data_IF_877654211388
#
_entry.id   IF_877654211388
#
_cell.length_a   1.000
_cell.length_b   1.000
_cell.length_c   1.000
_cell.angle_alpha   90.00
_cell.angle_beta   90.00
_cell.angle_gamma   90.00
#
_symmetry.space_group_name_H-M   'P 1'
#
loop_
_entity.id
_entity.type
_entity.pdbx_description
1 polymer ?
#
# COMPACT_ATOMS: atom_id res chain seq x y z
N UNK A 1 3.60 46.14 13.13
CA UNK A 1 5.01 45.79 14.35
C UNK A 1 5.72 44.68 13.87
N UNK A 2 7.16 44.68 13.04
CA UNK A 2 8.58 44.28 12.28
C UNK A 2 8.89 43.76 13.05
N UNK A 3 9.18 42.53 13.50
CA UNK A 3 10.51 42.27 14.20
C UNK A 3 11.46 41.38 13.29
N UNK A 4 12.74 41.80 12.91
CA UNK A 4 14.00 41.41 12.43
C UNK A 4 14.68 41.10 13.66
N UNK A 5 15.81 40.03 13.05
CA UNK A 5 16.63 39.45 13.99
C UNK A 5 18.04 39.63 13.25
N UNK A 6 18.93 40.93 13.87
CA UNK A 6 20.09 41.04 13.45
C UNK A 6 20.67 39.66 14.46
N UNK A 7 22.03 39.14 13.65
CA UNK A 7 22.77 38.67 13.92
C UNK A 7 24.76 39.58 14.15
N UNK A 8 24.78 39.50 15.55
CA UNK A 8 25.93 40.15 15.66
C UNK A 8 26.90 39.22 16.29
N UNK A 9 27.77 38.78 14.97
CA UNK A 9 29.06 38.01 15.39
C UNK A 9 30.29 39.06 16.16
N UNK A 10 30.67 39.11 17.50
CA UNK A 10 31.87 39.64 17.73
C UNK A 10 32.86 38.48 18.31
N UNK A 11 33.71 38.33 17.38
CA UNK A 11 35.58 37.45 17.98
C UNK A 11 36.06 38.38 18.77
N UNK A 12 36.62 38.23 20.10
CA UNK A 12 38.13 38.35 20.10
C UNK A 12 37.78 37.44 21.68
N UNK A 13 39.30 36.05 21.33
CA UNK A 13 39.17 34.97 22.49
C UNK A 13 40.73 36.15 23.57
N UNK A 14 40.90 35.01 24.26
CA UNK A 14 42.30 34.35 25.02
C UNK A 14 42.03 33.24 25.73
N UNK A 15 42.95 32.06 25.53
CA UNK A 15 43.53 31.15 26.84
C UNK A 15 42.62 30.20 27.45
N UNK A 16 42.63 29.29 27.50
CA UNK A 16 43.12 28.04 28.84
C UNK A 16 42.38 27.85 29.22
N UNK A 17 41.53 26.33 29.30
CA UNK A 17 41.53 25.62 30.19
C UNK A 17 40.42 24.39 29.72
N UNK A 18 41.09 23.65 29.66
CA UNK A 18 40.28 22.05 29.64
C UNK A 18 39.43 21.94 31.10
N UNK A 19 38.23 21.44 30.78
CA UNK A 19 37.37 20.36 31.60
C UNK A 19 37.35 18.95 31.40
N UNK A 20 37.53 17.89 32.33
CA UNK A 20 37.47 16.61 32.19
C UNK A 20 35.86 16.26 32.10
N UNK A 21 36.37 14.91 31.41
CA UNK A 21 35.00 14.32 31.08
C UNK A 21 34.17 13.22 32.63
N UNK A 22 33.26 13.40 33.35
CA UNK A 22 32.51 12.62 34.33
C UNK A 22 32.99 10.98 34.20
N UNK A 23 33.49 10.21 35.01
CA UNK A 23 33.71 9.10 34.99
C UNK A 23 31.88 8.26 35.24
N UNK A 24 31.06 8.15 34.61
CA UNK A 24 30.13 7.10 35.51
C UNK A 24 30.52 5.57 35.96
N UNK A 25 30.57 5.73 36.97
CA UNK A 25 30.23 4.14 38.05
C UNK A 25 28.97 3.47 37.29
N UNK A 26 29.50 1.81 37.28
CA UNK A 26 28.30 0.82 37.27
C UNK A 26 27.54 0.88 38.55
N UNK A 27 25.98 0.72 38.41
CA UNK A 27 25.32 0.55 39.47
C UNK A 27 24.77 -0.82 39.08
N UNK A 28 24.84 -1.74 39.96
CA UNK A 28 24.37 -3.06 40.10
C UNK A 28 23.15 -3.99 40.57
N UNK A 29 22.06 -3.55 39.70
CA UNK A 29 20.48 -4.17 39.73
C UNK A 29 20.81 -4.88 38.45
N UNK A 30 20.61 -5.78 38.08
CA UNK A 30 20.11 -6.70 37.29
C UNK A 30 19.15 -7.66 37.83
N UNK A 31 18.09 -7.53 38.04
CA UNK A 31 16.98 -8.58 38.42
C UNK A 31 17.00 -9.27 36.91
N UNK A 32 17.27 -10.69 36.96
CA UNK A 32 16.81 -11.35 35.86
C UNK A 32 15.62 -11.42 35.51
N UNK A 33 14.54 -11.01 34.81
CA UNK A 33 13.72 -11.50 34.18
C UNK A 33 13.82 -12.36 33.38
N UNK A 34 13.21 -13.87 33.77
CA UNK A 34 13.25 -15.22 33.20
C UNK A 34 12.61 -15.46 32.01
N UNK A 35 12.82 -15.71 30.88
CA UNK A 35 12.42 -15.69 29.68
C UNK A 35 11.29 -17.05 29.90
N UNK A 36 10.26 -16.54 29.21
CA UNK A 36 9.15 -17.31 28.98
C UNK A 36 9.36 -18.35 28.01
N UNK A 37 9.53 -19.62 28.15
CA UNK A 37 9.63 -20.73 27.68
C UNK A 37 8.55 -20.60 26.25
N UNK A 38 9.24 -21.56 24.94
CA UNK A 38 8.74 -21.35 23.32
C UNK A 38 7.02 -22.27 23.83
N UNK A 39 6.05 -21.86 24.25
CA UNK A 39 4.81 -22.24 23.89
C UNK A 39 4.57 -21.85 22.86
N UNK A 40 4.35 -23.16 21.72
CA UNK A 40 3.78 -22.96 20.27
C UNK A 40 2.80 -21.64 19.52
N UNK A 41 3.91 -20.74 18.69
CA UNK A 41 3.29 -19.80 18.19
C UNK A 41 1.66 -20.05 17.37
N UNK A 42 0.67 -19.77 18.07
CA UNK A 42 -0.65 -19.88 16.99
C UNK A 42 -0.75 -19.83 15.50
N UNK A 43 -0.76 -20.28 14.59
CA UNK A 43 -0.83 -19.74 13.42
C UNK A 43 -2.01 -18.68 13.24
N UNK A 44 -0.66 -17.36 12.81
CA UNK A 44 -1.82 -16.81 12.62
C UNK A 44 -2.87 -16.81 11.94
N UNK A 45 -3.85 -15.83 12.21
CA UNK A 45 -5.78 -15.79 12.10
C UNK A 45 -5.47 -14.52 10.53
N UNK A 46 -5.50 -14.99 9.41
CA UNK A 46 -5.93 -14.47 8.38
C UNK A 46 -7.11 -14.44 7.59
N UNK A 47 -8.03 -13.84 7.75
CA UNK A 47 -9.44 -13.98 7.13
C UNK A 47 -9.40 -13.04 4.97
N UNK A 48 -10.01 -13.88 4.38
CA UNK A 48 -10.25 -13.51 3.14
C UNK A 48 -11.79 -12.69 3.26
N UNK A 49 -12.02 -11.57 2.54
CA UNK A 49 -13.04 -10.73 2.54
C UNK A 49 -13.42 -10.80 0.98
N UNK A 50 -15.07 -11.12 0.69
CA UNK A 50 -15.42 -10.58 -0.36
C UNK A 50 -15.70 -9.98 -0.85
N UNK A 51 -16.62 -8.64 -1.71
CA UNK A 51 -16.45 -7.82 -2.25
C UNK A 51 -17.72 -7.12 -1.90
N UNK A 52 -18.33 -8.20 -1.61
CA UNK A 52 -19.92 -7.89 -0.94
C UNK A 52 -19.84 -7.27 0.44
N UNK A 53 -19.30 -8.88 1.31
CA UNK A 53 -19.21 -8.37 2.51
C UNK A 53 -18.41 -7.06 2.87
N UNK A 54 -17.58 -6.31 2.25
CA UNK A 54 -16.78 -5.09 2.37
C UNK A 54 -18.01 -4.04 1.77
N UNK A 55 -18.53 -4.32 1.00
CA UNK A 55 -19.61 -3.16 0.90
C UNK A 55 -20.40 -3.29 1.78
N UNK A 56 -20.98 -4.32 2.27
CA UNK A 56 -22.41 -4.03 3.68
C UNK A 56 -21.58 -2.95 5.01
N UNK A 57 -20.26 -2.96 5.06
CA UNK A 57 -19.93 -2.38 5.72
C UNK A 57 -19.68 -0.29 5.24
N UNK A 58 -20.06 -0.16 3.87
CA UNK A 58 -19.57 1.16 3.95
C UNK A 58 -21.12 1.77 4.31
N UNK A 59 -20.54 3.65 5.02
CA UNK A 59 -21.34 4.45 5.74
C UNK A 59 -22.50 5.20 4.85
N UNK A 60 -23.54 5.36 4.90
CA UNK A 60 -24.83 6.25 3.79
C UNK A 60 -24.23 7.69 3.42
N UNK A 61 -23.14 8.00 3.68
CA UNK A 61 -22.19 8.92 3.22
C UNK A 61 -20.94 8.78 3.23
N UNK A 62 -20.00 9.56 2.45
CA UNK A 62 -18.72 9.38 2.77
C UNK A 62 -18.21 11.05 2.60
N UNK A 63 -17.32 10.94 3.41
CA UNK A 63 -16.46 12.93 3.12
C UNK A 63 -15.31 12.37 2.67
N UNK A 64 -14.67 13.13 1.74
CA UNK A 64 -13.40 12.58 0.73
C UNK A 64 -12.54 14.10 0.99
N UNK A 65 -11.17 14.25 0.62
CA UNK A 65 -10.09 14.94 0.39
C UNK A 65 -9.64 14.36 -0.50
N UNK A 66 -8.98 15.44 -1.71
CA UNK A 66 -7.98 15.17 -2.60
C UNK A 66 -6.74 15.49 -2.46
N UNK A 67 -6.04 14.43 -2.13
CA UNK A 67 -4.60 13.89 -2.25
C UNK A 67 -3.78 14.64 -3.29
N UNK A 68 -2.86 15.59 -3.46
CA UNK A 68 -2.28 15.79 -4.53
C UNK A 68 -0.99 15.60 -4.59
N UNK A 69 -1.06 13.95 -5.45
CA UNK A 69 0.59 13.44 -5.36
C UNK A 69 1.47 13.86 -6.78
N UNK A 70 2.88 14.37 -5.75
CA UNK A 70 3.77 14.75 -6.86
C UNK A 70 4.04 14.03 -7.60
N UNK A 71 4.53 14.36 -9.67
CA UNK A 71 4.80 13.37 -10.35
C UNK A 71 6.08 13.97 -10.59
N UNK A 72 7.05 13.26 -11.93
CA UNK A 72 7.69 13.55 -12.28
C UNK A 72 7.62 14.41 -13.28
N UNK A 73 8.20 15.61 -13.72
CA UNK A 73 8.28 16.50 -14.64
C UNK A 73 7.91 15.65 -16.47
N UNK A 74 7.40 15.73 -17.25
CA UNK A 74 7.45 14.57 -18.24
C UNK A 74 8.75 14.66 -19.27
N UNK A 75 9.17 15.78 -19.64
CA UNK A 75 10.51 16.33 -19.67
C UNK A 75 11.58 16.91 -18.87
N UNK A 76 13.09 17.19 -18.84
CA UNK A 76 13.99 17.74 -18.43
C UNK A 76 13.16 19.53 -17.91
N UNK A 77 13.52 19.81 -17.39
CA UNK A 77 13.06 21.39 -17.11
C UNK A 77 11.29 21.44 -17.50
N UNK A 78 10.36 20.46 -17.37
CA UNK A 78 8.75 20.88 -17.62
C UNK A 78 8.43 21.55 -16.24
N UNK A 79 7.17 21.56 -16.57
CA UNK A 79 6.21 22.14 -15.29
C UNK A 79 6.01 21.18 -14.49
N UNK A 80 5.87 21.18 -13.02
CA UNK A 80 6.05 20.40 -11.79
C UNK A 80 4.17 19.44 -12.25
N UNK A 81 4.12 18.35 -12.25
CA UNK A 81 2.94 17.47 -12.51
C UNK A 81 2.40 16.73 -10.65
N UNK A 82 1.13 17.08 -11.16
CA UNK A 82 0.41 16.46 -10.29
C UNK A 82 -0.36 15.44 -10.39
N UNK A 83 -0.91 14.42 -9.55
CA UNK A 83 -1.95 13.46 -9.97
C UNK A 83 -3.33 14.02 -8.95
N UNK A 84 -4.63 14.03 -8.84
CA UNK A 84 -5.36 13.90 -7.71
C UNK A 84 -6.23 13.00 -7.09
N UNK A 85 -5.64 12.21 -6.04
CA UNK A 85 -6.16 11.16 -5.92
C UNK A 85 -7.13 11.07 -4.24
N UNK A 86 -8.70 10.70 -4.68
CA UNK A 86 -9.54 10.89 -3.71
C UNK A 86 -9.62 10.31 -2.89
N UNK A 87 -9.60 10.72 -1.42
CA UNK A 87 -9.82 9.47 -0.60
C UNK A 87 -10.60 10.17 0.65
N UNK A 88 -11.36 9.20 1.48
CA UNK A 88 -12.05 9.29 2.39
C UNK A 88 -11.11 9.90 3.62
N UNK A 89 -11.67 11.27 4.25
CA UNK A 89 -11.18 11.68 5.80
C UNK A 89 -11.01 11.03 6.57
N UNK A 90 -9.96 11.41 7.03
CA UNK A 90 -9.27 10.52 8.33
C UNK A 90 -10.81 10.98 9.56
N UNK A 91 -11.15 12.58 9.61
CA UNK A 91 -12.17 12.78 10.94
C UNK A 91 -13.75 11.75 10.71
N UNK A 92 -14.30 11.41 9.23
CA UNK A 92 -14.95 10.97 8.82
C UNK A 92 -14.53 9.17 9.10
N UNK A 93 -13.91 8.47 9.05
CA UNK A 93 -13.34 7.46 9.33
C UNK A 93 -13.77 7.07 11.02
N UNK A 94 -12.90 8.13 11.27
CA UNK A 94 -12.67 8.03 13.04
C UNK A 94 -13.90 8.37 13.90
N UNK A 95 -15.02 9.01 12.89
CA UNK A 95 -16.16 9.54 13.24
C UNK A 95 -17.04 8.33 13.63
N UNK A 96 -17.03 7.20 12.56
CA UNK A 96 -17.76 6.31 12.08
C UNK A 96 -17.59 4.94 13.28
N UNK A 97 -16.11 4.85 13.59
CA UNK A 97 -15.48 4.42 14.55
C UNK A 97 -16.54 4.52 16.01
N UNK A 98 -16.20 5.87 16.80
CA UNK A 98 -17.01 6.29 17.59
C UNK A 98 -18.26 5.85 17.52
N UNK A 99 -19.17 6.24 16.63
CA UNK A 99 -20.46 5.83 16.66
C UNK A 99 -21.01 4.30 16.81
N UNK A 100 -20.14 3.41 15.90
CA UNK A 100 -20.75 2.13 16.06
C UNK A 100 -20.07 1.80 17.49
N UNK A 101 -19.58 2.39 18.34
CA UNK A 101 -19.02 1.87 19.78
C UNK A 101 -20.19 2.32 20.70
N UNK A 102 -21.25 3.43 20.41
CA UNK A 102 -21.84 3.90 21.22
C UNK A 102 -23.42 3.48 21.01
N UNK A 103 -23.41 2.81 20.07
CA UNK A 103 -24.33 1.94 19.48
C UNK A 103 -25.30 0.85 20.54
N UNK A 104 -23.94 0.28 20.80
CA UNK A 104 -24.15 -1.19 21.29
C UNK A 104 -24.40 -0.75 23.19
N UNK A 105 -24.19 0.30 23.51
CA UNK A 105 -24.89 0.25 25.09
C UNK A 105 -25.77 0.91 25.47
N UNK A 106 -26.65 1.12 24.28
CA UNK A 106 -28.09 2.30 24.49
C UNK A 106 -29.29 1.37 24.76
N UNK A 107 -28.77 -0.38 24.39
CA UNK A 107 -30.14 -1.24 24.44
C UNK A 107 -30.16 -2.15 25.40
N UNK A 108 -30.34 -1.54 26.66
CA UNK A 108 -30.48 -2.63 27.87
C UNK A 108 -31.47 -1.55 28.37
N UNK A 109 -32.34 -1.63 28.25
CA UNK A 109 -33.76 -0.53 28.64
C UNK A 109 -34.02 -1.00 30.53
N UNK A 110 -34.45 0.03 31.55
CA UNK A 110 -35.03 -0.14 32.29
C UNK A 110 -35.87 -1.60 32.43
N UNK A 111 -35.75 -2.42 33.36
CA UNK A 111 -36.81 -3.18 34.17
C UNK A 111 -36.37 -4.40 35.05
N UNK A 112 -36.26 -4.20 36.22
CA UNK A 112 -36.63 -5.17 37.44
C UNK A 112 -35.58 -5.23 38.61
N UNK A 113 -36.12 -4.92 39.28
CA UNK A 113 -35.51 -4.90 40.74
C UNK A 113 -35.63 -6.26 41.83
N UNK A 114 -34.41 -7.21 40.89
CA UNK A 114 -34.45 -8.21 42.31
C UNK A 114 -33.07 -8.76 42.74
N UNK A 115 -33.25 -8.78 44.25
CA UNK A 115 -32.23 -8.55 45.13
C UNK A 115 -31.38 -9.97 44.78
N UNK A 116 -29.59 -10.12 44.42
CA UNK A 116 -29.51 -11.12 45.25
C UNK A 116 -28.73 -11.98 44.08
N UNK A 117 -27.52 -12.10 43.54
CA UNK A 117 -26.75 -13.28 43.12
C UNK A 117 -25.13 -12.49 42.72
N UNK A 118 -24.21 -12.72 43.10
CA UNK A 118 -22.95 -11.94 42.77
C UNK A 118 -22.52 -12.46 41.73
N UNK A 119 -22.31 -11.54 40.52
CA UNK A 119 -21.87 -11.62 38.94
C UNK A 119 -20.32 -11.83 39.12
N UNK A 120 -19.69 -12.82 38.36
CA UNK A 120 -18.44 -12.53 37.57
C UNK A 120 -17.83 -11.43 37.26
N UNK A 121 -16.68 -11.30 37.78
CA UNK A 121 -15.39 -10.41 37.73
C UNK A 121 -14.93 -10.36 36.51
N UNK A 122 -14.71 -11.90 36.01
CA UNK A 122 -14.38 -11.87 34.56
C UNK A 122 -14.85 -11.55 33.24
N UNK A 123 -16.06 -11.65 33.73
CA UNK A 123 -16.64 -10.49 31.98
C UNK A 123 -16.48 -9.34 31.85
N UNK A 124 -16.97 -8.52 32.94
CA UNK A 124 -16.26 -7.13 32.94
C UNK A 124 -14.58 -7.10 32.27
N UNK A 125 -13.98 -7.61 32.62
CA UNK A 125 -12.72 -7.07 32.39
C UNK A 125 -12.20 -7.43 30.97
N UNK A 126 -12.98 -9.02 30.36
CA UNK A 126 -13.14 -9.40 29.14
C UNK A 126 -13.97 -8.20 27.96
N UNK A 127 -14.79 -7.98 28.19
CA UNK A 127 -15.17 -6.52 27.55
C UNK A 127 -14.72 -5.55 27.31
N UNK A 128 -14.25 -4.91 29.34
CA UNK A 128 -13.03 -3.71 29.16
C UNK A 128 -11.78 -3.96 28.14
N UNK A 129 -11.15 -5.54 28.16
CA UNK A 129 -9.87 -5.81 27.37
C UNK A 129 -10.91 -5.55 26.02
N UNK A 130 -11.62 -5.85 25.20
CA UNK A 130 -12.32 -5.31 23.62
C UNK A 130 -12.70 -4.49 23.94
N UNK A 131 -12.91 -3.55 24.49
CA UNK A 131 -13.02 -1.78 24.55
C UNK A 131 -11.63 -0.85 24.11
N UNK A 132 -10.72 -1.65 25.29
CA UNK A 132 -9.20 -1.24 24.77
C UNK A 132 -8.52 -1.86 23.53
N UNK A 133 -8.76 -2.84 23.29
CA UNK A 133 -8.69 -2.98 21.37
C UNK A 133 -9.24 -2.85 20.89
N UNK A 134 -10.15 -2.22 20.93
CA UNK A 134 -10.98 -1.58 19.60
C UNK A 134 -10.83 0.12 20.11
N UNK A 135 -10.72 0.62 21.00
CA UNK A 135 -10.39 2.14 20.94
C UNK A 135 -9.20 3.18 20.73
N UNK A 136 -7.90 2.46 20.47
CA UNK A 136 -6.98 2.86 20.15
C UNK A 136 -6.82 3.45 18.89
N UNK A 137 -7.90 4.36 17.85
CA UNK A 137 -7.84 4.69 16.94
C UNK A 137 -7.47 6.29 17.42
N UNK A 138 -7.15 6.49 18.68
CA UNK A 138 -6.91 8.12 18.88
C UNK A 138 -5.20 7.66 19.52
N UNK A 139 -4.40 6.88 19.49
CA UNK A 139 -3.51 6.72 20.88
C UNK A 139 -2.29 7.83 20.36
N UNK A 140 -1.35 8.40 21.01
CA UNK A 140 -0.32 8.98 20.68
C UNK A 140 0.64 8.55 20.08
N UNK A 141 0.62 7.25 19.47
CA UNK A 141 1.89 6.59 18.85
C UNK A 141 0.50 6.00 17.74
N UNK A 142 1.11 6.35 16.65
CA UNK A 142 0.25 5.64 15.21
C UNK A 142 0.60 4.08 14.55
N UNK A 143 1.56 3.81 15.95
CA UNK A 143 1.92 2.31 15.96
C UNK A 143 1.72 1.56 16.95
N UNK A 144 1.28 0.73 17.68
CA UNK A 144 0.96 0.04 18.41
C UNK A 144 1.23 -1.59 17.94
N UNK A 145 2.17 -2.33 18.26
CA UNK A 145 2.40 -3.83 17.77
C UNK A 145 1.96 -4.57 17.64
N UNK A 146 0.74 -5.43 16.90
CA UNK A 146 -0.05 -6.48 17.04
C UNK A 146 -1.37 -5.97 17.68
N UNK A 147 -1.56 -4.89 17.89
CA UNK A 147 -2.91 -4.13 18.17
C UNK A 147 -3.33 -3.34 17.54
N UNK A 148 -2.75 -2.22 16.72
CA UNK A 148 -3.01 -0.97 16.02
C UNK A 148 -1.74 -0.63 15.14
N UNK A 149 -1.77 -1.17 13.87
CA UNK A 149 -0.38 -0.66 12.76
C UNK A 149 -0.57 0.77 12.19
N UNK A 150 -1.58 1.45 12.54
CA UNK A 150 -1.88 2.81 12.03
C UNK A 150 -1.91 3.22 10.40
N UNK A 151 -3.27 2.24 9.84
CA UNK A 151 -3.22 2.14 8.58
C UNK A 151 -4.56 2.77 7.90
N UNK A 152 -5.25 3.75 8.92
CA UNK A 152 -5.92 5.10 8.67
C UNK A 152 -5.96 5.81 8.39
N UNK A 153 -4.36 6.42 8.40
CA UNK A 153 -3.49 7.43 7.69
C UNK A 153 -2.73 7.14 6.81
N UNK A 154 -2.74 7.99 5.64
CA UNK A 154 -1.59 8.24 4.50
C UNK A 154 -0.30 8.23 4.83
N UNK A 155 0.19 7.70 4.17
CA UNK A 155 2.25 8.16 4.55
C UNK A 155 2.72 7.82 3.32
N UNK A 156 3.64 9.20 3.64
CA UNK A 156 4.68 9.96 2.37
C UNK A 156 4.69 8.97 1.42
N UNK A 157 5.45 7.43 1.87
CA UNK A 157 5.82 6.99 1.12
C UNK A 157 4.87 5.84 0.20
N UNK A 158 3.59 6.26 -0.05
CA UNK A 158 2.79 5.53 -0.47
C UNK A 158 2.20 6.25 -1.98
N UNK A 159 2.62 8.27 -1.61
CA UNK A 159 3.13 9.00 -2.68
C UNK A 159 4.28 9.08 -3.49
N UNK A 160 5.48 8.44 -3.04
CA UNK A 160 6.64 8.27 -3.66
C UNK A 160 6.48 6.90 -4.89
N UNK A 161 5.23 6.10 -3.99
CA UNK A 161 5.47 4.79 -4.78
C UNK A 161 4.36 4.92 -6.22
N UNK A 162 3.72 5.95 -6.08
CA UNK A 162 2.93 6.28 -7.04
C UNK A 162 3.22 7.01 -8.18
N UNK A 163 4.22 7.68 -7.35
CA UNK A 163 5.22 8.55 -8.36
C UNK A 163 6.53 7.53 -9.77
N UNK A 164 6.79 6.63 -8.66
CA UNK A 164 7.48 5.74 -8.85
C UNK A 164 6.54 4.34 -10.53
N UNK A 165 5.43 4.21 -10.01
CA UNK A 165 4.74 3.92 -11.21
C UNK A 165 3.82 4.71 -11.86
N UNK A 166 4.39 6.38 -12.25
CA UNK A 166 4.35 7.19 -12.96
C UNK A 166 5.60 7.06 -13.85
N UNK A 167 6.46 6.94 -13.44
CA UNK A 167 8.12 6.78 -13.94
C UNK A 167 8.16 5.48 -14.74
N UNK A 168 7.75 4.36 -14.13
CA UNK A 168 7.53 3.05 -15.00
C UNK A 168 6.23 2.95 -16.24
N UNK A 169 5.54 3.20 -15.79
CA UNK A 169 4.63 3.59 -16.90
C UNK A 169 4.88 4.42 -18.30
N UNK A 170 5.63 5.37 -17.45
CA UNK A 170 5.95 6.20 -18.99
C UNK A 170 7.47 5.51 -19.47
N UNK A 171 8.00 4.51 -18.89
CA UNK A 171 8.96 4.04 -19.72
C UNK A 171 8.15 2.73 -20.34
N UNK A 172 7.42 2.03 -20.08
CA UNK A 172 6.64 1.25 -20.28
C UNK A 172 6.04 1.73 -22.08
N UNK A 173 5.39 3.03 -21.73
CA UNK A 173 4.51 3.14 -23.24
C UNK A 173 5.69 3.91 -24.01
N UNK A 174 7.02 4.82 -23.83
CA UNK A 174 7.82 4.75 -24.77
C UNK A 174 8.26 3.35 -25.97
N UNK A 175 8.00 2.31 -25.01
CA UNK A 175 8.15 1.04 -25.80
C UNK A 175 6.99 0.07 -25.76
N UNK A 176 6.11 0.36 -25.89
CA UNK A 176 4.95 0.09 -26.03
C UNK A 176 3.85 0.47 -27.34
N UNK A 177 3.71 1.99 -26.98
CA UNK A 177 2.86 3.30 -27.34
C UNK A 177 1.57 3.25 -27.25
N UNK A 178 0.88 3.31 -25.93
CA UNK A 178 -0.10 2.88 -25.39
C UNK A 178 0.17 3.43 -23.49
N UNK A 179 -0.04 3.87 -23.19
CA UNK A 179 0.11 4.29 -21.89
C UNK A 179 -1.20 3.36 -20.81
N UNK A 180 -0.73 2.89 -20.06
CA UNK A 180 -1.31 2.40 -18.91
C UNK A 180 -1.85 0.57 -19.29
N UNK A 181 -1.61 0.64 -20.59
CA UNK A 181 -1.57 -0.92 -21.49
C UNK A 181 -1.69 -2.03 -20.97
N UNK A 182 0.07 -2.25 -20.47
CA UNK A 182 0.55 -3.22 -19.90
C UNK A 182 -0.07 -3.57 -18.62
N UNK A 183 -1.03 -2.87 -17.78
CA UNK A 183 -1.72 -3.15 -16.20
C UNK A 183 -3.36 -4.17 -16.79
N UNK A 184 -3.56 -4.39 -18.04
CA UNK A 184 -4.99 -5.29 -18.22
C UNK A 184 -4.51 -6.40 -18.15
N UNK A 185 -5.34 -7.06 -17.73
CA UNK A 185 -4.40 -8.32 -17.14
C UNK A 185 -3.77 -9.08 -15.89
N UNK A 186 -2.83 -8.04 -15.83
CA UNK A 186 -2.18 -8.30 -14.44
C UNK A 186 -2.88 -8.27 -13.08
N UNK A 187 -2.23 -9.28 -12.47
CA UNK A 187 -2.27 -9.93 -11.08
C UNK A 187 -1.47 -8.60 -10.13
N UNK A 188 -2.56 -7.73 -9.62
CA UNK A 188 -1.24 -6.61 -8.74
C UNK A 188 -1.51 -6.63 -7.41
N UNK A 189 -0.48 -7.02 -6.47
CA UNK A 189 -0.41 -7.17 -4.83
C UNK A 189 -0.41 -5.94 -4.14
N UNK A 190 -0.60 -5.71 -3.30
CA UNK A 190 -0.33 -4.70 -2.10
C UNK A 190 -0.42 -5.03 -0.90
N UNK A 191 0.41 -5.24 -0.19
CA UNK A 191 0.80 -5.67 1.09
C UNK A 191 1.12 -4.06 2.06
N UNK A 192 0.21 -4.64 3.19
CA UNK A 192 0.07 -3.34 4.34
C UNK A 192 -0.83 -2.32 3.46
N UNK A 193 -1.90 -2.45 2.95
CA UNK A 193 -2.34 -1.52 1.85
C UNK A 193 -2.93 -0.18 2.63
N UNK A 194 -3.34 0.30 3.40
CA UNK A 194 -3.44 1.26 4.45
C UNK A 194 -5.08 1.74 3.42
N UNK A 195 -4.85 3.12 3.65
CA UNK A 195 -5.89 3.74 2.90
C UNK A 195 -5.40 3.77 1.19
N UNK A 196 -4.71 2.55 0.93
CA UNK A 196 -4.48 2.17 -0.40
C UNK A 196 -4.46 2.78 -2.06
N UNK A 197 -3.84 3.90 -1.85
CA UNK A 197 -3.64 5.27 -2.72
C UNK A 197 -2.36 4.76 -3.45
N UNK A 198 -1.77 4.18 -3.49
CA UNK A 198 -1.40 3.26 -5.10
C UNK A 198 -2.38 2.49 -5.83
N UNK A 199 -3.01 1.10 -4.83
CA UNK A 199 -3.81 0.61 -5.75
C UNK A 199 -5.43 1.44 -6.26
N UNK A 200 -5.70 2.80 -5.40
CA UNK A 200 -6.64 3.81 -5.95
C UNK A 200 -6.27 3.85 -7.52
N UNK A 201 -4.48 4.71 -7.26
CA UNK A 201 -4.22 5.21 -8.15
C UNK A 201 -4.23 4.17 -9.71
N UNK A 202 -3.57 2.74 -9.71
CA UNK A 202 -3.86 1.93 -10.50
C UNK A 202 -5.24 1.92 -10.96
N UNK A 203 -5.98 1.54 -9.85
CA UNK A 203 -7.71 1.91 -10.74
C UNK A 203 -8.14 2.68 -11.34
N UNK A 204 -7.44 4.06 -10.55
CA UNK A 204 -8.17 5.37 -12.12
C UNK A 204 -7.67 5.04 -13.54
N UNK A 205 -6.58 4.39 -13.70
CA UNK A 205 -5.82 4.23 -14.54
C UNK A 205 -6.45 3.50 -15.43
N UNK A 206 -6.80 2.45 -15.05
CA UNK A 206 -7.53 1.46 -15.74
C UNK A 206 -8.92 1.52 -15.95
N UNK A 207 -9.71 2.33 -15.00
CA UNK A 207 -10.71 3.45 -15.43
C UNK A 207 -11.24 4.28 -16.65
N UNK A 208 -9.59 4.84 -16.60
CA UNK A 208 -9.41 6.03 -17.94
C UNK A 208 -9.11 5.14 -18.93
N UNK A 209 -8.77 4.06 -19.37
CA UNK A 209 -8.24 3.30 -20.44
C UNK A 209 -9.76 3.12 -21.21
N UNK A 210 -9.92 3.42 -22.60
CA UNK A 210 -10.80 3.17 -23.47
C UNK A 210 -10.80 1.84 -23.47
N UNK A 211 -12.47 1.44 -23.59
CA UNK A 211 -12.74 0.32 -24.16
C UNK A 211 -12.73 -0.15 -25.43
N UNK A 212 -12.04 0.53 -26.05
CA UNK A 212 -12.12 0.63 -27.43
C UNK A 212 -11.19 -0.65 -27.88
N UNK A 213 -11.85 -1.40 -28.77
CA UNK A 213 -11.05 -2.72 -29.62
C UNK A 213 -10.39 -1.74 -30.39
N UNK A 214 -9.22 -2.94 -30.66
CA UNK A 214 -8.34 -2.44 -31.70
C UNK A 214 -9.36 -3.21 -32.97
N UNK A 215 -9.74 -2.17 -34.30
CA UNK A 215 -10.41 -2.30 -34.80
C UNK A 215 -10.25 -4.14 -35.71
N UNK A 216 -11.02 -4.78 -35.73
CA UNK A 216 -11.31 -5.82 -36.70
C UNK A 216 -10.28 -6.87 -36.19
N UNK A 217 -11.00 -7.86 -35.54
CA UNK A 217 -10.61 -9.12 -35.98
C UNK A 217 -10.81 -9.94 -33.99
N UNK A 218 -12.16 -9.86 -33.31
CA UNK A 218 -11.99 -10.06 -31.87
C UNK A 218 -13.49 -10.77 -31.40
N UNK A 219 -14.32 -11.24 -31.89
CA UNK A 219 -15.37 -12.51 -31.37
C UNK A 219 -14.34 -13.34 -30.86
N UNK A 220 -13.32 -13.45 -31.74
CA UNK A 220 -12.94 -14.94 -30.96
C UNK A 220 -11.87 -14.99 -29.43
N UNK A 221 -11.49 -13.25 -29.26
CA UNK A 221 -10.79 -12.78 -28.32
C UNK A 221 -10.97 -12.57 -27.23
N UNK A 222 -12.19 -11.55 -27.07
CA UNK A 222 -13.28 -11.51 -26.20
C UNK A 222 -13.33 -13.08 -25.15
N UNK A 223 -13.43 -13.98 -25.34
CA UNK A 223 -13.40 -15.00 -24.39
C UNK A 223 -12.33 -15.27 -23.72
N UNK A 224 -11.40 -14.88 -23.91
CA UNK A 224 -9.71 -15.14 -23.13
C UNK A 224 -9.00 -13.98 -22.53
N UNK A 225 -9.85 -12.66 -22.69
CA UNK A 225 -8.99 -12.34 -21.80
C UNK A 225 -8.89 -12.05 -20.69
N UNK A 226 -7.35 -12.16 -19.56
CA UNK A 226 -7.56 -12.51 -18.16
C UNK A 226 -8.03 -11.56 -17.68
N UNK A 227 -8.92 -11.49 -16.60
CA UNK A 227 -9.38 -10.13 -15.28
C UNK A 227 -8.06 -9.05 -14.70
N UNK A 228 -8.20 -8.79 -15.01
CA UNK A 228 -6.85 -7.76 -14.04
C UNK A 228 -7.29 -7.66 -12.53
N UNK A 229 -6.50 -8.74 -11.61
CA UNK A 229 -6.98 -9.06 -10.61
C UNK A 229 -5.83 -7.22 -9.88
N UNK A 230 -6.83 -6.71 -8.65
CA UNK A 230 -6.02 -6.05 -7.71
C UNK A 230 -6.39 -6.68 -6.08
N UNK A 231 -5.71 -7.39 -5.70
CA UNK A 231 -5.39 -7.95 -4.57
C UNK A 231 -4.79 -6.77 -3.08
N UNK A 232 -5.58 -6.67 -1.76
CA UNK A 232 -5.23 -5.70 -0.86
C UNK A 232 -4.78 -6.10 0.49
N UNK A 233 -3.77 -6.24 1.23
CA UNK A 233 -3.52 -6.82 2.49
C UNK A 233 -3.30 -5.83 3.11
N UNK A 234 -3.84 -5.91 4.44
CA UNK A 234 -3.86 -5.09 5.84
C UNK A 234 -3.92 -6.21 6.78
N UNK A 235 -3.31 -5.66 7.70
CA UNK A 235 -3.19 -6.33 9.00
C UNK A 235 -4.41 -6.18 9.90
N UNK A 236 -5.52 -5.13 9.75
CA UNK A 236 -6.49 -5.18 10.40
C UNK A 236 -7.89 -4.70 9.36
N UNK A 237 -8.28 -5.78 9.95
CA UNK A 237 -9.89 -5.79 8.83
C UNK A 237 -10.80 -4.67 8.87
N UNK A 238 -10.57 -3.17 9.73
CA UNK A 238 -11.57 -2.26 10.12
C UNK A 238 -10.68 -1.19 9.13
N UNK A 239 -9.26 -1.65 8.56
CA UNK A 239 -8.70 -0.64 7.56
C UNK A 239 -9.30 -1.19 6.56
N UNK A 240 -9.45 -2.37 5.74
CA UNK A 240 -10.27 -2.60 4.89
C UNK A 240 -11.81 -1.81 4.67
N UNK A 241 -12.42 -2.04 5.76
CA UNK A 241 -13.44 -1.50 5.96
C UNK A 241 -14.04 -0.33 5.75
N UNK A 242 -12.97 0.92 5.92
CA UNK A 242 -13.44 1.83 6.92
C UNK A 242 -12.38 2.97 6.10
N UNK A 243 -11.49 2.80 5.21
CA UNK A 243 -10.41 3.32 4.21
C UNK A 243 -10.59 2.91 2.78
N UNK A 244 -9.47 1.63 2.86
CA UNK A 244 -9.42 0.92 1.59
C UNK A 244 -10.60 0.60 0.33
N UNK A 245 -11.75 -0.04 1.02
CA UNK A 245 -12.57 -0.33 0.06
C UNK A 245 -13.35 1.30 -0.48
N UNK A 246 -13.99 2.26 0.75
CA UNK A 246 -13.89 3.73 0.59
C UNK A 246 -13.05 4.30 -0.41
N UNK A 247 -12.02 3.98 -0.63
CA UNK A 247 -10.83 4.90 -1.49
C UNK A 247 -10.87 4.24 -2.81
N UNK A 248 -11.03 2.89 -2.91
CA UNK A 248 -11.56 2.12 -4.22
C UNK A 248 -12.68 2.78 -5.06
N UNK A 249 -14.04 2.90 -4.54
CA UNK A 249 -14.94 3.55 -4.19
C UNK A 249 -15.18 4.68 -4.71
N UNK A 250 -14.10 5.66 -4.30
CA UNK A 250 -13.76 7.48 -4.35
C UNK A 250 -12.73 7.18 -5.86
N UNK A 251 -11.93 6.31 -5.95
CA UNK A 251 -11.14 5.96 -7.26
C UNK A 251 -11.97 5.52 -8.61
N UNK A 252 -13.11 4.75 -8.59
CA UNK A 252 -13.79 4.93 -9.64
C UNK A 252 -15.03 5.88 -9.54
N UNK A 253 -15.18 6.69 -8.66
CA UNK A 253 -16.30 7.82 -8.44
C UNK A 253 -15.56 9.26 -9.10
N UNK A 254 -14.44 9.37 -9.07
CA UNK A 254 -13.77 10.36 -10.02
C UNK A 254 -13.06 10.00 -11.20
N UNK A 255 -13.45 8.92 -11.76
CA UNK A 255 -13.04 8.53 -12.95
C UNK A 255 -14.02 8.97 -14.04
N UNK A 256 -13.55 8.52 -15.57
CA UNK A 256 -14.61 9.17 -16.82
C UNK A 256 -15.27 7.55 -16.63
N UNK A 257 -15.12 6.48 -15.79
CA UNK A 257 -16.25 4.98 -16.24
C UNK A 257 -17.31 5.50 -15.33
N UNK A 258 -17.47 6.27 -14.19
CA UNK A 258 -18.63 6.81 -13.23
C UNK A 258 -19.54 7.64 -13.71
N UNK A 259 -19.00 8.44 -14.95
CA UNK A 259 -19.49 9.65 -15.53
C UNK A 259 -21.12 9.30 -15.59
N UNK A 260 -21.52 8.33 -16.29
CA UNK A 260 -23.14 8.34 -16.64
C UNK A 260 -23.24 8.42 -15.14
N UNK A 261 -22.97 7.58 -14.42
CA UNK A 261 -24.45 7.77 -12.74
C UNK A 261 -24.04 8.88 -12.43
N UNK A 262 -22.83 9.52 -12.54
CA UNK A 262 -23.04 11.16 -11.87
C UNK A 262 -23.84 12.09 -12.84
N UNK A 263 -23.83 11.91 -13.85
CA UNK A 263 -24.75 12.72 -14.46
C UNK A 263 -26.32 11.97 -14.60
N UNK A 264 -26.49 11.02 -14.51
CA UNK A 264 -28.15 10.53 -14.06
C UNK A 264 -28.24 10.70 -12.59
N UNK A 265 -27.32 11.05 -11.67
CA UNK A 265 -27.74 11.12 -10.23
C UNK A 265 -27.94 12.58 -9.60
N UNK A 266 -28.29 13.75 -10.59
CA UNK A 266 -28.28 14.69 -10.64
C UNK A 266 -27.04 15.85 -9.13
N UNK A 267 -25.61 14.61 -9.34
CA UNK A 267 -24.47 15.49 -8.40
C UNK A 267 -24.11 16.22 -9.23
N UNK A 268 -24.38 17.58 -9.08
CA UNK A 268 -24.13 19.20 -9.72
C UNK A 268 -22.62 18.76 -10.03
N UNK A 269 -21.77 18.35 -10.69
CA UNK A 269 -20.67 18.29 -10.85
C UNK A 269 -20.22 19.65 -12.12
N UNK A 270 -19.99 20.52 -11.43
CA UNK A 270 -19.39 21.27 -12.01
C UNK A 270 -18.38 21.03 -13.17
N UNK A 271 -17.74 21.38 -14.27
CA UNK A 271 -17.25 20.54 -15.13
C UNK A 271 -15.92 20.08 -14.86
N UNK A 272 -15.35 18.88 -15.46
CA UNK A 272 -13.97 18.19 -14.72
C UNK A 272 -12.75 19.67 -14.19
N UNK A 273 -12.94 20.84 -14.55
CA UNK A 273 -12.44 21.21 -14.03
C UNK A 273 -12.32 22.01 -12.49
N UNK A 274 -13.58 21.61 -12.57
CA UNK A 274 -13.61 22.61 -10.53
C UNK A 274 -14.05 20.94 -9.53
N UNK A 275 -13.49 20.22 -9.88
CA UNK A 275 -13.34 19.28 -8.69
C UNK A 275 -13.20 19.73 -7.54
N UNK A 276 -14.62 19.67 -6.89
CA UNK A 276 -13.70 20.46 -5.36
C UNK A 276 -12.70 19.59 -4.77
N UNK A 277 -11.79 20.04 -3.91
CA UNK A 277 -10.64 19.68 -3.00
C UNK A 277 -11.22 18.73 -2.36
N UNK A 278 -12.29 18.97 -1.21
CA UNK A 278 -13.07 17.97 -0.48
C UNK A 278 -14.60 18.14 -0.79
N UNK A 279 -15.21 17.42 -0.41
CA UNK A 279 -16.58 17.23 -0.41
C UNK A 279 -17.56 15.96 0.22
N UNK A 280 -18.27 15.74 0.00
CA UNK A 280 -18.90 14.38 0.51
C UNK A 280 -19.89 13.65 -0.49
N UNK A 281 -19.97 12.51 -0.75
CA UNK A 281 -20.89 11.61 -1.22
C UNK A 281 -21.70 10.89 -0.55
N UNK A 282 -23.19 10.63 -1.31
CA UNK A 282 -23.97 9.45 -0.49
C UNK A 282 -23.85 8.32 -1.47
N UNK A 283 -23.47 7.22 -0.37
CA UNK A 283 -23.49 6.02 -1.04
C UNK A 283 -24.55 5.02 -0.95
N UNK A 284 -25.94 5.25 -1.74
CA UNK A 284 -26.51 5.00 -2.33
C UNK A 284 -26.41 3.42 -3.16
N UNK A 285 -27.63 2.36 -2.78
CA UNK A 285 -27.61 1.32 -3.62
C UNK A 285 -27.54 0.95 -5.16
N UNK A 286 -28.19 2.46 -5.54
CA UNK A 286 -27.48 2.46 -7.31
C UNK A 286 -26.03 2.61 -7.46
N UNK A 287 -25.13 3.73 -6.16
CA UNK A 287 -23.46 4.07 -6.44
C UNK A 287 -22.78 2.96 -6.39
N UNK A 288 -23.57 1.69 -5.60
CA UNK A 288 -22.85 0.50 -5.05
C UNK A 288 -23.19 -0.59 -6.34
N UNK A 289 -24.06 -0.52 -7.23
CA UNK A 289 -24.18 -1.10 -7.98
C UNK A 289 -23.55 -0.84 -9.47
N UNK A 290 -23.27 0.35 -9.52
CA UNK A 290 -22.95 1.16 -10.81
C UNK A 290 -21.06 0.50 -10.59
N UNK A 291 -20.76 0.69 -9.41
CA UNK A 291 -19.55 0.65 -8.83
C UNK A 291 -18.70 -0.84 -9.30
N UNK A 292 -19.35 -1.94 -9.02
CA UNK A 292 -19.83 -3.30 -9.13
C UNK A 292 -19.70 -3.34 -10.53
N UNK A 293 -20.89 -2.92 -11.08
CA UNK A 293 -20.76 -2.90 -12.66
C UNK A 293 -19.90 -2.66 -13.73
N UNK A 294 -18.93 -1.41 -13.14
CA UNK A 294 -18.32 -0.82 -13.88
C UNK A 294 -17.15 -1.79 -13.51
N UNK A 295 -16.35 -2.46 -12.67
CA UNK A 295 -15.52 -3.12 -12.66
C UNK A 295 -15.79 -4.72 -13.55
N UNK A 296 -16.91 -4.53 -13.59
CA UNK A 296 -17.08 -6.16 -14.43
C UNK A 296 -17.41 -5.46 -15.90
N UNK A 297 -17.46 -4.72 -16.35
CA UNK A 297 -17.43 -3.97 -17.97
C UNK A 297 -16.21 -3.79 -17.59
N UNK A 298 -15.63 -3.53 -16.99
CA UNK A 298 -13.42 -3.53 -17.05
C UNK A 298 -12.91 -4.73 -17.06
N UNK A 299 -13.25 -5.80 -16.81
CA UNK A 299 -12.82 -6.85 -16.29
C UNK A 299 -12.00 -7.03 -14.98
N UNK A 300 -12.33 -5.80 -13.83
CA UNK A 300 -11.55 -6.06 -12.67
C UNK A 300 -12.09 -6.61 -11.68
N UNK A 301 -11.01 -7.61 -11.19
CA UNK A 301 -11.43 -7.85 -10.05
C UNK A 301 -11.11 -7.76 -8.65
N UNK A 302 -11.75 -7.92 -7.61
CA UNK A 302 -11.20 -6.92 -6.08
C UNK A 302 -10.93 -8.09 -5.37
N UNK A 303 -10.00 -8.40 -4.44
CA UNK A 303 -9.61 -9.41 -3.54
C UNK A 303 -8.79 -8.93 -2.42
N UNK A 304 -9.45 -9.03 -1.12
CA UNK A 304 -9.48 -7.98 -0.10
C UNK A 304 -8.95 -9.71 0.97
N UNK A 305 -7.76 -9.46 2.11
CA UNK A 305 -7.28 -10.53 3.08
C UNK A 305 -6.85 -9.48 4.02
N UNK A 306 -7.30 -9.65 5.02
CA UNK A 306 -6.30 -9.35 6.74
C UNK A 306 -6.03 -10.03 7.54
N UNK A 307 -5.01 -9.58 8.06
CA UNK A 307 -4.53 -10.74 9.27
C UNK A 307 -2.72 -10.51 8.52
N UNK A 308 -2.27 -11.23 10.01
CA UNK A 308 -0.57 -11.55 9.18
C UNK A 308 -0.37 -12.00 8.24
N UNK A 309 0.53 -11.54 7.40
CA UNK A 309 1.29 -11.99 5.77
C UNK A 309 1.57 -13.41 6.00
N UNK A 310 1.94 -14.00 7.00
CA UNK A 310 2.36 -15.66 6.70
C UNK A 310 0.73 -16.63 6.55
N UNK A 311 -0.29 -16.13 6.95
CA UNK A 311 -1.78 -16.19 6.86
C UNK A 311 -2.34 -16.32 5.27
N UNK A 312 -1.29 -15.27 4.34
CA UNK A 312 -2.00 -14.63 3.06
C UNK A 312 -1.69 -15.91 2.13
N UNK A 313 -2.72 -16.39 1.41
CA UNK A 313 -3.00 -17.65 0.68
C UNK A 313 -2.78 -17.19 -0.83
N UNK A 314 -1.16 -17.09 -1.60
CA UNK A 314 -0.99 -16.89 -2.36
C UNK A 314 -0.64 -17.65 -3.47
N UNK A 315 -1.82 -18.07 -4.42
CA UNK A 315 -2.31 -19.39 -5.27
C UNK A 315 -1.24 -19.14 -6.52
N UNK A 316 -0.94 -17.88 -6.77
CA UNK A 316 -0.80 -17.60 -7.86
C UNK A 316 0.65 -16.51 -7.93
N UNK A 317 1.82 -16.33 -8.48
CA UNK A 317 2.40 -15.26 -8.73
C UNK A 317 2.30 -13.97 -9.08
N UNK A 318 2.51 -12.76 -9.27
CA UNK A 318 1.76 -11.49 -9.07
C UNK A 318 2.72 -10.93 -10.06
N UNK A 319 2.22 -9.71 -11.19
CA UNK A 319 2.87 -9.19 -12.07
C UNK A 319 3.81 -8.17 -11.55
N UNK A 320 2.68 -7.54 -10.65
CA UNK A 320 3.56 -6.40 -9.75
C UNK A 320 2.81 -6.64 -8.36
N UNK A 321 3.89 -6.14 -7.52
CA UNK A 321 4.07 -6.36 -5.77
C UNK A 321 4.08 -5.13 -5.34
N UNK A 322 3.34 -4.49 -4.33
CA UNK A 322 3.42 -3.15 -4.05
C UNK A 322 3.48 -3.27 -2.10
N UNK A 323 4.21 -2.26 -1.79
CA UNK A 323 4.36 -2.32 -0.15
C UNK A 323 4.98 -0.59 0.45
N UNK A 324 4.50 -0.25 1.08
CA UNK A 324 4.88 0.86 1.72
C UNK A 324 4.81 1.25 2.89
N UNK A 325 5.78 1.67 3.55
CA UNK A 325 5.99 1.77 4.58
C UNK A 325 5.57 0.67 6.15
N UNK A 326 6.33 -0.66 5.26
CA UNK A 326 5.92 -1.79 5.73
C UNK A 326 7.07 -2.53 6.59
N UNK A 327 8.67 -2.12 6.64
CA UNK A 327 9.73 -2.10 6.71
C UNK A 327 9.99 -1.83 8.26
N UNK A 328 9.55 -1.14 8.63
CA UNK A 328 9.72 -0.34 10.42
C UNK A 328 9.77 -1.20 11.50
N UNK A 329 9.50 -2.67 11.36
CA UNK A 329 9.76 -2.92 12.80
C UNK A 329 10.15 -4.62 12.00
N UNK A 330 11.39 -4.71 12.53
CA UNK A 330 12.32 -5.62 12.26
C UNK A 330 11.83 -7.09 12.34
N UNK A 331 10.72 -7.35 13.31
CA UNK A 331 10.34 -8.55 14.17
C UNK A 331 9.20 -9.30 12.24
N UNK A 332 9.11 -8.02 11.98
CA UNK A 332 8.32 -8.46 10.91
C UNK A 332 8.70 -8.63 9.30
N UNK A 333 10.46 -8.33 9.78
CA UNK A 333 11.09 -8.13 8.19
C UNK A 333 11.03 -9.77 8.02
N UNK A 334 11.25 -10.91 8.52
CA UNK A 334 11.16 -12.45 7.71
C UNK A 334 10.21 -12.79 7.30
N UNK A 335 9.21 -12.51 7.69
CA UNK A 335 7.91 -12.45 7.23
C UNK A 335 7.40 -12.00 6.10
N UNK A 336 7.77 -10.74 5.99
CA UNK A 336 7.59 -10.13 5.04
C UNK A 336 8.31 -10.25 3.64
N UNK A 337 9.75 -10.10 4.09
CA UNK A 337 10.40 -10.67 2.81
C UNK A 337 10.40 -12.03 2.32
N UNK A 338 9.50 -12.92 3.42
CA UNK A 338 9.22 -14.20 2.58
C UNK A 338 7.74 -14.46 2.11
N UNK A 339 7.17 -13.23 2.17
CA UNK A 339 5.52 -12.87 1.59
C UNK A 339 5.99 -12.34 0.25
N UNK A 340 6.75 -11.40 -0.03
CA UNK A 340 7.61 -11.01 -1.07
C UNK A 340 7.93 -12.00 -2.22
N UNK A 341 8.75 -12.71 -1.57
CA UNK A 341 9.88 -13.82 -2.20
C UNK A 341 8.67 -15.04 -2.73
N UNK A 342 7.19 -15.13 -1.79
CA UNK A 342 5.92 -16.40 -2.58
C UNK A 342 5.57 -15.52 -3.34
N UNK A 343 5.24 -13.86 -4.12
CA UNK A 343 4.77 -13.19 -4.27
C UNK A 343 5.47 -13.26 -5.90
N UNK A 344 6.57 -13.11 -6.13
CA UNK A 344 7.04 -12.81 -6.65
C UNK A 344 7.64 -13.58 -7.54
N UNK A 345 7.77 -13.58 -9.33
CA UNK A 345 8.63 -14.70 -10.25
C UNK A 345 9.54 -14.31 -9.67
N UNK A 346 10.89 -15.43 -10.30
CA UNK A 346 12.41 -15.00 -10.49
C UNK A 346 12.55 -14.12 -11.18
N UNK A 347 13.49 -13.21 -10.69
CA UNK A 347 13.82 -11.70 -11.45
C UNK A 347 15.68 -11.86 -11.41
N UNK A 348 16.36 -11.97 -12.26
CA UNK A 348 17.63 -11.40 -12.53
C UNK A 348 18.15 -11.06 -11.34
N UNK A 349 19.22 -10.10 -10.81
CA UNK A 349 19.41 -9.25 -10.17
C UNK A 349 19.55 -7.79 -11.68
N UNK A 350 19.73 -6.83 -11.13
CA UNK A 350 19.71 -5.61 -12.60
C UNK A 350 20.88 -5.67 -13.33
N UNK A 351 21.53 -5.69 -12.18
CA UNK A 351 23.12 -5.73 -12.55
C UNK A 351 23.47 -6.91 -13.54
N UNK A 352 22.59 -7.99 -13.47
CA UNK A 352 22.94 -9.25 -14.20
C UNK A 352 22.03 -9.47 -15.26
N UNK A 353 21.04 -9.18 -15.22
CA UNK A 353 20.23 -8.35 -16.73
C UNK A 353 20.34 -7.66 -17.36
N UNK A 354 21.31 -6.55 -17.13
CA UNK A 354 22.22 -5.71 -17.99
C UNK A 354 23.28 -6.24 -18.58
N UNK A 355 23.77 -7.35 -17.75
CA UNK A 355 25.06 -8.12 -18.26
C UNK A 355 24.65 -8.42 -19.30
N UNK A 356 23.36 -9.76 -19.30
CA UNK A 356 22.96 -10.30 -19.87
C UNK A 356 22.49 -9.84 -21.34
N UNK A 357 21.66 -8.94 -20.92
CA UNK A 357 21.46 -7.77 -22.31
C UNK A 357 22.90 -7.19 -23.12
N UNK A 358 23.91 -7.00 -22.37
CA UNK A 358 25.16 -6.33 -23.09
C UNK A 358 25.83 -7.99 -24.01
N UNK A 359 26.07 -8.75 -23.20
CA UNK A 359 25.82 -9.99 -24.18
C UNK A 359 25.91 -10.49 -24.81
N UNK A 360 23.85 -10.40 -25.17
CA UNK A 360 23.26 -10.64 -26.13
C UNK A 360 23.46 -9.75 -27.02
N UNK A 361 23.48 -8.20 -27.01
CA UNK A 361 23.71 -7.39 -28.44
C UNK A 361 25.30 -7.14 -28.77
N UNK A 362 26.06 -8.13 -28.04
CA UNK A 362 27.67 -8.11 -28.16
C UNK A 362 27.89 -9.43 -29.38
N UNK A 363 27.41 -10.88 -28.68
CA UNK A 363 26.50 -11.63 -29.83
C UNK A 363 26.48 -11.71 -31.06
N UNK A 364 25.79 -10.78 -31.06
CA UNK A 364 25.09 -10.42 -32.42
C UNK A 364 25.94 -9.82 -33.21
N UNK A 365 26.98 -8.94 -32.79
CA UNK A 365 27.75 -7.78 -33.56
C UNK A 365 29.22 -8.53 -33.87
N UNK A 366 29.63 -9.69 -32.97
CA UNK A 366 30.51 -10.58 -33.74
C UNK A 366 29.65 -11.59 -34.52
N UNK A 367 29.79 -11.65 -35.59
CA UNK A 367 29.31 -12.28 -36.54
C UNK A 367 29.73 -13.79 -37.05
N UNK A 368 29.98 -14.46 -35.94
CA UNK A 368 30.49 -15.85 -36.28
C UNK A 368 29.41 -16.58 -35.41
N UNK A 369 28.04 -17.39 -36.73
CA UNK A 369 27.71 -17.96 -36.61
C UNK A 369 28.14 -19.56 -36.30
N UNK A 370 28.16 -19.64 -35.45
CA UNK A 370 28.30 -21.48 -35.08
C UNK A 370 27.34 -22.06 -35.42
N UNK A 371 27.30 -22.41 -36.38
CA UNK A 371 26.46 -23.59 -37.11
C UNK A 371 26.41 -24.81 -36.14
N UNK A 372 25.17 -25.05 -35.55
CA UNK A 372 25.38 -26.03 -34.95
C UNK A 372 23.77 -26.94 -34.89
N UNK A 373 23.99 -28.46 -35.04
CA UNK A 373 21.86 -28.62 -36.28
C UNK A 373 21.51 -28.92 -35.41
N UNK A 374 20.20 -28.80 -35.44
CA UNK A 374 18.95 -29.63 -35.14
C UNK A 374 18.57 -29.85 -33.87
N UNK A 375 17.91 -28.91 -32.87
CA UNK A 375 17.44 -29.64 -31.84
C UNK A 375 15.76 -28.99 -32.12
N UNK A 376 14.70 -29.41 -32.58
CA UNK A 376 13.13 -29.23 -32.72
C UNK A 376 13.04 -28.92 -30.95
N UNK A 377 13.27 -27.92 -30.63
CA UNK A 377 12.64 -27.40 -29.28
C UNK A 377 11.26 -27.51 -29.59
N UNK A 378 10.40 -27.89 -28.66
CA UNK A 378 8.88 -27.65 -28.59
C UNK A 378 8.68 -26.20 -28.25
N UNK A 379 7.64 -26.01 -28.71
CA UNK A 379 6.82 -24.03 -28.40
C UNK A 379 7.04 -23.96 -26.90
N UNK A 380 8.39 -23.23 -26.80
CA UNK A 380 8.28 -23.10 -24.93
C UNK A 380 7.35 -22.13 -25.15
N UNK A 381 6.24 -21.73 -24.20
CA UNK A 381 5.61 -20.89 -23.96
C UNK A 381 6.80 -19.95 -23.65
N UNK A 382 6.20 -18.49 -24.34
CA UNK A 382 6.68 -17.49 -23.54
C UNK A 382 7.17 -17.31 -22.05
N UNK A 383 8.29 -16.98 -21.64
CA UNK A 383 8.54 -17.28 -20.31
C UNK A 383 7.65 -16.07 -19.79
N UNK A 384 6.96 -16.21 -18.45
CA UNK A 384 6.32 -15.17 -18.00
C UNK A 384 7.06 -14.14 -17.60
N UNK A 385 6.81 -12.43 -17.79
CA UNK A 385 7.97 -11.29 -17.62
C UNK A 385 7.82 -11.39 -16.11
N UNK A 386 9.28 -11.08 -15.54
CA UNK A 386 9.52 -10.90 -14.21
C UNK A 386 8.59 -9.94 -13.85
N UNK A 387 8.53 -10.13 -12.03
CA UNK A 387 7.62 -9.55 -11.07
C UNK A 387 7.91 -7.68 -11.22
N UNK A 388 7.37 -7.39 -11.19
CA UNK A 388 7.80 -5.80 -10.55
C UNK A 388 7.28 -5.33 -8.92
N UNK A 389 8.29 -5.73 -8.25
CA UNK A 389 8.60 -5.86 -6.71
C UNK A 389 9.16 -4.31 -6.49
N UNK A 390 8.31 -3.48 -5.73
CA UNK A 390 8.06 -1.83 -5.14
C UNK A 390 7.74 -1.70 -3.80
N UNK A 391 9.26 -1.37 -3.27
CA UNK A 391 9.33 -1.26 -1.32
C UNK A 391 9.54 0.04 -1.19
N UNK A 392 8.38 0.52 -1.53
CA UNK A 392 8.75 2.33 -0.43
C UNK A 392 8.90 2.35 0.84
N UNK A 393 9.98 2.72 1.00
CA UNK A 393 10.19 3.18 2.89
C UNK A 393 10.71 4.28 3.43
N UNK A 394 10.76 4.76 4.59
CA UNK A 394 11.63 5.70 4.98
C UNK A 394 13.13 4.78 5.58
N UNK A 395 13.93 5.75 5.43
CA UNK A 395 15.49 5.02 5.66
C UNK A 395 15.77 4.13 6.75
N UNK A 396 15.32 5.39 7.77
CA UNK A 396 15.13 5.01 9.27
C UNK A 396 14.02 5.15 10.22
N UNK A 397 13.60 4.79 10.68
CA UNK A 397 12.19 4.42 12.06
C UNK A 397 13.16 4.94 12.91
N UNK A 398 12.87 5.81 13.79
CA UNK A 398 12.74 6.10 14.96
C UNK A 398 12.29 5.28 16.18
N UNK A 399 12.58 5.39 17.31
CA UNK A 399 12.01 4.15 17.96
C UNK A 399 11.71 2.50 18.13
N UNK A 400 11.04 2.56 16.63
CA UNK A 400 10.66 1.06 16.19
C UNK A 400 11.79 0.22 16.06
N UNK A 401 12.88 0.82 15.17
CA UNK A 401 14.47 0.72 15.27
C UNK A 401 14.41 -0.28 13.44
N UNK A 402 13.60 -0.10 12.84
CA UNK A 402 13.04 -0.47 11.34
C UNK A 402 13.56 0.37 10.15
N UNK A 403 13.88 -0.01 9.23
CA UNK A 403 14.44 0.57 8.15
C UNK A 403 15.20 0.35 6.84
N UNK A 404 15.76 0.80 5.76
CA UNK A 404 16.24 -0.14 4.59
C UNK A 404 17.28 -0.52 4.63
N UNK A 405 18.23 -0.66 5.94
CA UNK A 405 19.55 -1.78 5.99
C UNK A 405 18.92 -2.39 6.60
N UNK A 406 18.27 -2.99 7.60
CA UNK A 406 17.74 -3.90 8.21
C UNK A 406 17.09 -4.76 7.60
N UNK A 407 16.01 -4.26 6.62
CA UNK A 407 15.33 -4.67 5.27
C UNK A 407 15.96 -5.39 4.15
N UNK A 408 17.15 -4.57 3.71
CA UNK A 408 18.57 -5.06 2.91
C UNK A 408 18.75 -6.41 3.64
N UNK A 409 19.62 -6.44 4.46
CA UNK A 409 20.17 -7.86 5.42
C UNK A 409 19.33 -9.28 5.46
N UNK A 410 17.92 -8.75 5.40
CA UNK A 410 17.33 -9.70 5.46
C UNK A 410 16.73 -10.27 4.19
N UNK A 411 16.56 -9.51 3.41
CA UNK A 411 16.84 -10.09 1.70
C UNK A 411 18.01 -10.38 1.14
N UNK A 412 19.13 -10.12 1.42
CA UNK A 412 20.37 -10.82 1.02
C UNK A 412 20.26 -12.40 2.02
N UNK A 413 19.84 -12.40 3.57
CA UNK A 413 19.80 -13.95 3.84
C UNK A 413 19.10 -14.44 3.25
N UNK A 414 17.83 -14.40 2.32
CA UNK A 414 17.06 -14.84 1.60
C UNK A 414 17.31 -15.00 0.12
N UNK A 415 18.77 -14.60 -0.35
CA UNK A 415 19.44 -14.51 -1.73
C UNK A 415 18.52 -13.78 -2.49
N UNK A 416 18.13 -12.38 -1.78
CA UNK A 416 16.82 -11.32 -3.05
C UNK A 416 18.21 -10.27 -2.60
N UNK A 417 17.58 -9.20 -3.91
CA UNK A 417 18.27 -8.28 -4.50
C UNK A 417 17.52 -7.07 -3.90
N UNK A 418 18.10 -5.68 -4.12
CA UNK A 418 17.63 -4.30 -4.35
C UNK A 418 18.21 -3.11 -4.66
N UNK A 419 17.36 -2.64 -5.90
CA UNK A 419 17.73 -1.26 -6.23
C UNK A 419 17.15 -0.36 -6.03
N UNK A 420 18.08 1.09 -5.46
CA UNK A 420 17.30 2.21 -5.09
C UNK A 420 16.63 2.52 -6.35
N UNK A 421 15.16 2.96 -6.73
CA UNK A 421 14.48 3.66 -7.99
C UNK A 421 14.08 4.87 -7.79
N UNK A 422 14.55 5.55 -6.73
CA UNK A 422 13.80 6.79 -6.09
C UNK A 422 13.84 6.90 -4.64
N UNK A 423 14.83 8.57 -4.76
CA UNK A 423 15.04 9.03 -2.87
C UNK A 423 14.20 10.38 -3.15
N UNK A 424 13.56 10.37 -1.90
CA UNK A 424 13.23 11.49 -1.88
C UNK A 424 13.91 12.14 -0.61
N UNK A 425 14.71 12.99 -0.70
CA UNK A 425 15.58 13.72 0.27
C UNK A 425 14.51 14.85 1.75
N UNK A 426 13.41 15.30 1.52
CA UNK A 426 12.80 16.14 2.47
C UNK A 426 12.43 15.23 3.32
N UNK A 427 12.98 16.26 5.09
CA UNK A 427 12.93 15.20 6.68
C UNK A 427 13.33 14.21 6.73
N UNK A 428 12.71 12.96 6.96
CA UNK A 428 13.52 11.72 7.04
C UNK A 428 13.61 11.36 5.54
N UNK A 429 14.77 11.17 5.19
CA UNK A 429 14.55 10.28 3.52
C UNK A 429 13.93 8.98 3.46
N UNK A 430 13.46 8.88 2.47
CA UNK A 430 13.05 8.27 1.68
C UNK A 430 13.34 7.52 0.36
N UNK A 431 13.10 6.23 0.29
CA UNK A 431 13.37 5.46 -0.84
C UNK A 431 11.95 4.69 -1.44
N UNK A 432 12.46 4.37 -3.02
CA UNK A 432 11.74 3.35 -3.43
C UNK A 432 12.56 2.13 -3.96
N UNK A 433 12.21 1.14 -3.35
CA UNK A 433 13.23 -0.12 -4.14
C UNK A 433 12.42 -0.80 -5.11
N UNK A 434 13.58 -1.13 -5.60
CA UNK A 434 12.91 -2.10 -6.70
C UNK A 434 13.11 -3.82 -6.49
N UNK A 435 12.47 -4.91 -5.92
CA UNK A 435 13.36 -5.98 -4.68
C UNK A 435 13.16 -6.92 -6.04
N UNK A 436 13.65 -8.49 -5.89
CA UNK A 436 13.55 -9.49 -6.49
C UNK A 436 14.61 -10.71 -6.07
N UNK A 437 14.75 -11.50 -6.36
CA UNK A 437 14.97 -12.86 -6.24
C UNK A 437 15.80 -13.94 -7.54
N UNK A 438 16.58 -13.99 -7.26
CA UNK A 438 16.57 -15.23 -9.06
C UNK A 438 16.30 -16.59 -8.73
#
# INVERSE_FOLDING_TARGET
MSFSFAFALDEQGEAGLAPEEPAVQPVAGATACASPSTSGAAAGTGRSWTLDELMDTLPSRISYSALSVPLDAAAPGGSPRAVPIFRRDLFDARFQVLTSSTEHDDDDDDDDVEEGTPRRQGAAAAAAAAQEEQTHVGAASDLLPGVYEGGLKTWECSLDLVAALDSLDRARTEAAGEAWSWLRGCRVLELGCGTAVPSAFLLQRLFSLSDAPPQQQHEARQAEAKATLLHLCDFNAQVLQLVTLPNLLLAWYFSPASLSYRQTSGSAFESADLVASSGDIAVSGALRAAFVASLAQQHIELRFDSGDWSALRLEQRYDVVLSSETIYAPRSLATLCETLQRACRATPAPQEARLCERLRHTSLATGEAFDSPSASAPHALPAASPTTCLVAAKILYFGVGGGVRAFEAELRRRRGWSEVLRETQAGVGRVVLGVGWA
#
